data_IF_613368601702
#
_entry.id   IF_613368601702
#
_cell.length_a   1.000
_cell.length_b   1.000
_cell.length_c   1.000
_cell.angle_alpha   90.00
_cell.angle_beta   90.00
_cell.angle_gamma   90.00
#
_symmetry.space_group_name_H-M   'P 1'
#
loop_
_entity.id
_entity.type
_entity.pdbx_description
1 polymer ?
#
# COMPACT_ATOMS: atom_id res chain seq x y z
N UNK A 1 -61.25 15.15 -59.85
CA UNK A 1 -59.92 16.56 -59.02
C UNK A 1 -60.78 16.63 -57.54
N UNK A 2 -59.76 16.35 -56.56
CA UNK A 2 -59.61 16.29 -55.00
C UNK A 2 -59.11 15.99 -54.44
N UNK A 3 -57.80 16.89 -54.14
CA UNK A 3 -56.85 16.21 -53.42
C UNK A 3 -57.42 16.66 -52.07
N UNK A 4 -56.66 15.54 -50.94
CA UNK A 4 -56.95 15.09 -49.69
C UNK A 4 -55.24 15.45 -49.38
N UNK A 5 -55.20 16.72 -48.52
CA UNK A 5 -54.22 16.66 -47.99
C UNK A 5 -53.80 15.64 -46.56
N UNK A 6 -53.38 14.91 -46.31
CA UNK A 6 -52.58 14.24 -45.16
C UNK A 6 -51.79 14.88 -44.53
N UNK A 7 -52.41 15.37 -43.03
CA UNK A 7 -51.35 15.35 -41.66
C UNK A 7 -50.73 14.60 -41.09
N UNK A 8 -49.55 15.01 -41.29
CA UNK A 8 -48.57 14.34 -40.82
C UNK A 8 -48.17 14.59 -39.20
N UNK A 9 -48.80 13.86 -38.41
CA UNK A 9 -48.67 13.98 -36.96
C UNK A 9 -46.89 13.71 -36.19
N UNK A 10 -45.96 14.94 -35.76
CA UNK A 10 -44.77 14.06 -35.61
C UNK A 10 -44.82 13.83 -33.86
N UNK A 11 -44.83 12.81 -33.22
CA UNK A 11 -44.41 12.65 -32.42
C UNK A 11 -43.05 12.28 -31.91
N UNK A 12 -42.67 13.49 -31.14
CA UNK A 12 -41.76 13.87 -30.39
C UNK A 12 -41.65 12.80 -29.19
N UNK A 13 -39.79 11.96 -29.19
CA UNK A 13 -40.03 11.40 -28.16
C UNK A 13 -38.91 11.79 -27.31
N UNK A 14 -39.08 12.19 -26.12
CA UNK A 14 -38.33 12.32 -25.51
C UNK A 14 -37.52 11.81 -24.69
N UNK A 15 -36.46 11.91 -24.92
CA UNK A 15 -35.94 11.07 -24.13
C UNK A 15 -35.24 11.38 -22.78
N UNK A 16 -35.63 10.89 -21.79
CA UNK A 16 -35.05 11.46 -20.49
C UNK A 16 -33.72 10.63 -20.19
N UNK A 17 -32.42 11.07 -20.05
CA UNK A 17 -31.57 11.32 -20.13
C UNK A 17 -31.45 10.44 -18.57
N UNK A 18 -31.14 9.59 -17.77
CA UNK A 18 -31.43 8.99 -16.07
C UNK A 18 -29.63 9.45 -16.46
N UNK A 19 -29.35 10.52 -15.77
CA UNK A 19 -27.94 11.02 -15.13
C UNK A 19 -27.47 10.36 -13.86
N UNK A 20 -26.78 8.89 -13.84
CA UNK A 20 -26.69 7.91 -12.72
C UNK A 20 -25.40 8.84 -11.68
N UNK A 21 -26.04 9.67 -10.67
CA UNK A 21 -25.03 10.17 -9.84
C UNK A 21 -24.05 8.74 -9.15
N UNK A 22 -23.07 8.76 -9.66
CA UNK A 22 -21.76 7.59 -9.10
C UNK A 22 -21.65 8.73 -7.88
N UNK A 23 -22.45 8.20 -6.61
CA UNK A 23 -21.38 8.70 -5.44
C UNK A 23 -20.19 7.67 -5.28
N UNK A 24 -19.35 8.57 -5.38
CA UNK A 24 -18.09 7.82 -4.88
C UNK A 24 -18.22 7.68 -3.25
N UNK A 25 -18.73 6.35 -2.59
CA UNK A 25 -18.63 6.09 -1.29
C UNK A 25 -17.13 5.98 -0.61
N UNK A 26 -16.58 7.51 -0.13
CA UNK A 26 -15.61 7.61 0.43
C UNK A 26 -15.84 6.46 1.78
N UNK A 27 -14.98 5.62 1.91
CA UNK A 27 -14.90 4.55 2.83
C UNK A 27 -14.17 5.69 4.16
N UNK A 28 -14.77 6.56 4.84
CA UNK A 28 -14.62 7.09 6.06
C UNK A 28 -14.00 6.27 7.09
N UNK A 29 -12.36 6.00 7.10
CA UNK A 29 -12.38 5.31 8.75
C UNK A 29 -12.83 6.11 9.32
N UNK A 30 -13.37 4.66 10.41
CA UNK A 30 -13.90 5.46 11.97
C UNK A 30 -13.22 5.99 12.66
N UNK A 31 -13.07 7.62 13.30
CA UNK A 31 -12.10 8.17 13.85
C UNK A 31 -11.44 7.26 15.08
N UNK A 32 -10.08 7.37 15.54
CA UNK A 32 -9.83 7.02 16.49
C UNK A 32 -10.94 7.50 18.05
N UNK A 33 -10.48 6.63 18.71
CA UNK A 33 -11.62 6.65 19.94
C UNK A 33 -10.62 7.13 21.17
N UNK A 34 -11.22 8.12 22.46
CA UNK A 34 -10.42 7.74 23.74
C UNK A 34 -9.80 6.66 24.24
N UNK A 35 -8.83 6.44 24.37
CA UNK A 35 -8.42 5.41 25.12
C UNK A 35 -8.18 4.41 24.14
N UNK A 36 -8.08 4.72 22.92
CA UNK A 36 -7.21 3.31 21.91
C UNK A 36 -5.92 3.48 22.19
N UNK A 37 -5.44 2.44 21.96
CA UNK A 37 -3.82 2.38 21.45
C UNK A 37 -3.64 1.53 19.81
N UNK A 38 -3.73 3.15 19.48
CA UNK A 38 -3.63 2.94 18.16
C UNK A 38 -2.07 2.59 17.31
N UNK A 39 -1.56 1.85 16.32
CA UNK A 39 -0.51 1.71 15.52
C UNK A 39 -0.20 3.33 14.63
N UNK A 40 1.00 3.13 14.81
CA UNK A 40 1.15 4.13 13.57
C UNK A 40 2.43 3.83 12.95
N UNK A 41 1.88 3.77 11.59
CA UNK A 41 2.60 3.38 10.65
C UNK A 41 3.67 3.81 9.74
N UNK A 42 4.79 3.90 9.47
CA UNK A 42 5.35 4.67 8.74
C UNK A 42 6.65 3.95 8.07
N UNK A 43 8.26 4.60 7.68
CA UNK A 43 8.98 4.20 6.52
C UNK A 43 10.30 4.00 7.33
N UNK A 44 10.70 3.35 7.73
CA UNK A 44 12.47 3.00 8.33
C UNK A 44 13.07 3.20 6.84
N UNK A 45 14.50 4.13 6.73
CA UNK A 45 15.22 4.63 6.06
C UNK A 45 15.67 3.62 4.63
N UNK A 46 15.58 3.99 3.34
CA UNK A 46 15.33 3.29 2.41
C UNK A 46 16.61 3.01 2.16
N UNK A 47 17.08 1.27 1.76
CA UNK A 47 18.40 0.77 1.82
C UNK A 47 18.54 0.36 1.14
N UNK A 48 20.24 -0.39 0.20
CA UNK A 48 20.46 -1.21 -0.41
C UNK A 48 19.90 -0.75 -2.17
N UNK A 49 20.14 0.59 -2.04
CA UNK A 49 19.41 1.81 -3.31
C UNK A 49 20.42 1.29 -4.47
N UNK A 50 20.10 0.48 -5.62
CA UNK A 50 21.34 0.26 -7.11
C UNK A 50 20.41 -0.15 -8.23
N UNK A 51 21.11 -0.32 -9.02
CA UNK A 51 20.54 -0.37 -10.62
C UNK A 51 20.92 -2.03 -11.23
N UNK A 52 20.40 -2.89 -11.21
CA UNK A 52 20.04 -4.19 -11.89
C UNK A 52 19.85 -4.06 -13.78
N UNK A 53 20.59 -5.05 -14.59
CA UNK A 53 20.55 -4.99 -15.55
C UNK A 53 19.65 -6.51 -15.50
N UNK A 54 18.87 -6.61 -16.61
CA UNK A 54 18.21 -7.76 -16.86
C UNK A 54 18.65 -7.91 -18.12
N UNK A 55 18.22 -9.65 -18.47
CA UNK A 55 18.70 -9.95 -19.66
C UNK A 55 18.04 -9.43 -20.43
N UNK A 56 16.81 -9.05 -20.66
CA UNK A 56 15.98 -8.58 -21.61
C UNK A 56 16.33 -6.94 -21.77
N UNK A 57 17.49 -6.56 -21.33
CA UNK A 57 18.28 -5.40 -21.15
C UNK A 57 17.73 -4.20 -20.28
N UNK A 58 16.83 -4.00 -19.59
CA UNK A 58 16.21 -3.38 -18.75
C UNK A 58 16.70 -3.00 -17.69
N UNK A 59 16.44 -1.87 -16.85
CA UNK A 59 17.53 -1.36 -15.67
C UNK A 59 16.13 -0.95 -14.92
N UNK A 60 16.41 -1.26 -13.36
CA UNK A 60 16.08 -1.72 -12.85
C UNK A 60 16.24 -0.61 -11.48
N UNK A 61 15.94 -0.04 -10.80
CA UNK A 61 15.94 0.89 -9.90
C UNK A 61 15.72 0.00 -8.55
N UNK A 62 16.42 -1.25 -7.72
CA UNK A 62 16.21 -2.35 -6.70
C UNK A 62 16.41 -1.65 -5.64
N UNK A 63 15.86 -1.56 -4.17
CA UNK A 63 15.89 -0.92 -2.94
C UNK A 63 15.03 -1.77 -1.93
N UNK A 64 15.37 -1.93 -0.75
CA UNK A 64 14.93 -2.24 0.51
C UNK A 64 14.14 -1.25 1.05
N UNK A 65 12.68 -1.73 1.37
CA UNK A 65 12.07 -0.89 2.03
C UNK A 65 10.92 -1.51 3.29
N UNK A 66 11.14 -1.09 4.66
CA UNK A 66 10.63 -1.79 5.60
C UNK A 66 9.71 -0.55 6.54
N UNK A 67 8.43 -1.28 5.94
CA UNK A 67 7.20 -0.69 6.98
C UNK A 67 7.87 -1.28 8.47
N UNK A 68 7.23 -0.17 9.14
CA UNK A 68 7.48 -0.10 10.59
C UNK A 68 6.40 0.41 11.67
N UNK A 69 5.89 -0.34 12.76
CA UNK A 69 5.20 0.45 13.51
C UNK A 69 5.88 1.11 14.90
N UNK A 70 5.56 2.55 14.67
CA UNK A 70 6.05 2.86 16.36
C UNK A 70 4.71 4.02 17.12
N UNK A 71 3.96 2.98 16.74
CA UNK A 71 2.75 3.38 17.82
C UNK A 71 2.40 3.08 18.55
N UNK A 72 1.67 3.72 19.56
CA UNK A 72 1.32 2.46 21.06
C UNK A 72 0.57 1.22 21.10
N UNK A 73 0.28 0.80 20.06
CA UNK A 73 -0.27 -0.63 19.70
C UNK A 73 -0.24 -1.09 18.66
N UNK A 74 -0.53 -2.90 17.98
CA UNK A 74 0.19 -3.14 16.85
C UNK A 74 -1.18 -3.21 15.98
N UNK A 75 -0.24 -3.23 14.85
CA UNK A 75 -1.45 -2.91 13.81
C UNK A 75 -1.67 -4.42 13.07
N UNK A 76 -2.87 -5.14 13.42
CA UNK A 76 -3.20 -5.84 12.94
C UNK A 76 -4.80 -5.73 12.49
N UNK A 77 -4.23 -6.86 11.71
CA UNK A 77 -5.71 -7.00 10.18
C UNK A 77 -6.37 -8.32 10.30
N UNK A 78 -8.01 -8.49 10.36
CA UNK A 78 -8.17 -9.61 9.79
C UNK A 78 -8.62 -9.78 9.05
N UNK A 79 -8.56 -10.66 7.39
CA UNK A 79 -9.29 -10.67 6.30
C UNK A 79 -10.35 -12.09 6.62
N UNK A 80 -11.45 -11.47 6.52
CA UNK A 80 -12.95 -12.51 6.92
C UNK A 80 -13.74 -12.65 5.57
N UNK A 81 -14.55 -13.92 5.12
CA UNK A 81 -15.62 -14.30 4.37
C UNK A 81 -16.19 -15.31 4.49
N UNK A 82 -17.60 -15.45 4.24
CA UNK A 82 -18.38 -16.56 4.77
C UNK A 82 -17.90 -17.54 3.65
N UNK A 83 -17.69 -17.59 2.21
CA UNK A 83 -17.19 -18.75 1.60
C UNK A 83 -15.96 -18.52 0.63
N UNK A 84 -15.38 -19.38 -0.15
CA UNK A 84 -14.47 -19.57 -0.75
C UNK A 84 -14.40 -18.67 -2.04
N UNK A 85 -16.16 -18.25 -1.88
CA UNK A 85 -16.27 -17.86 -3.34
C UNK A 85 -16.35 -16.29 -3.29
N UNK A 86 -16.82 -15.79 -2.10
CA UNK A 86 -16.86 -14.63 -1.79
C UNK A 86 -14.99 -14.05 -1.31
N UNK A 87 -15.49 -12.41 -1.92
CA UNK A 87 -14.10 -11.79 -1.76
C UNK A 87 -13.30 -12.01 0.22
N UNK A 88 -12.54 -11.24 0.21
CA UNK A 88 -12.17 -11.26 2.15
C UNK A 88 -12.51 -9.47 2.34
N UNK A 89 -13.34 -9.61 3.45
CA UNK A 89 -13.24 -8.11 3.86
C UNK A 89 -12.20 -7.90 5.05
N UNK A 90 -11.53 -7.01 5.18
CA UNK A 90 -10.61 -6.29 6.05
C UNK A 90 -11.50 -5.72 7.07
N UNK A 91 -11.14 -5.84 8.30
CA UNK A 91 -10.66 -5.40 9.49
C UNK A 91 -9.59 -4.86 9.89
N UNK A 92 -9.46 -3.96 10.77
CA UNK A 92 -8.37 -3.57 11.21
C UNK A 92 -8.89 -3.68 12.78
N UNK A 93 -8.40 -4.40 13.58
CA UNK A 93 -8.47 -4.26 15.51
C UNK A 93 -7.20 -3.41 15.78
N UNK A 94 -8.32 -2.80 16.46
CA UNK A 94 -7.79 -1.42 17.71
C UNK A 94 -7.76 -1.52 18.84
N UNK A 95 -6.67 -1.85 19.42
CA UNK A 95 -6.52 -2.02 20.98
C UNK A 95 -7.20 -1.46 21.97
N UNK A 96 -7.06 -1.56 23.19
CA UNK A 96 -7.76 -0.79 24.19
C UNK A 96 -6.83 -0.83 25.74
N UNK A 97 -7.09 -0.26 26.68
CA UNK A 97 -6.85 -0.54 27.70
C UNK A 97 -7.77 -1.66 28.41
N UNK A 98 -8.68 -1.52 28.21
CA UNK A 98 -9.61 -2.88 28.36
C UNK A 98 -10.10 -3.81 27.70
N UNK A 99 -10.05 -4.02 26.46
CA UNK A 99 -10.23 -4.91 25.25
C UNK A 99 -9.92 -4.36 23.67
N UNK A 100 -10.74 -4.67 23.22
CA UNK A 100 -10.20 -4.26 21.23
C UNK A 100 -11.57 -4.15 21.14
N UNK A 101 -11.48 -2.94 19.68
CA UNK A 101 -12.36 -2.93 18.76
C UNK A 101 -12.55 -3.73 17.42
N UNK A 102 -13.29 -3.69 16.58
CA UNK A 102 -12.78 -3.50 15.03
C UNK A 102 -13.56 -2.85 14.40
N UNK A 103 -12.64 -2.03 13.42
CA UNK A 103 -13.04 -0.92 11.92
C UNK A 103 -12.68 -1.60 10.65
N UNK A 104 -14.13 -1.68 10.07
CA UNK A 104 -13.85 -2.12 9.04
C UNK A 104 -12.69 -1.39 7.95
N UNK A 105 -12.35 -1.99 6.94
CA UNK A 105 -11.11 -0.86 6.20
C UNK A 105 -11.55 -1.22 4.38
N UNK A 106 -11.66 -0.55 3.43
CA UNK A 106 -11.89 -0.21 2.30
C UNK A 106 -10.77 -1.31 1.51
N UNK A 107 -9.66 -1.51 2.19
CA UNK A 107 -8.49 -2.77 1.86
C UNK A 107 -8.89 -3.19 0.75
N UNK A 108 -8.35 -3.72 -0.14
CA UNK A 108 -8.14 -4.33 -1.05
C UNK A 108 -7.39 -5.77 -0.83
N UNK A 109 -8.05 -7.41 -0.97
CA UNK A 109 -7.29 -8.52 -1.42
C UNK A 109 -6.96 -8.99 -2.28
N UNK A 110 -5.70 -9.84 -2.26
CA UNK A 110 -5.42 -10.52 -3.21
C UNK A 110 -5.00 -12.12 -2.79
N UNK A 111 -4.37 -13.18 -3.24
CA UNK A 111 -4.41 -14.26 -3.11
C UNK A 111 -3.04 -14.42 -4.03
N UNK A 112 -1.81 -14.66 -3.65
CA UNK A 112 -0.50 -14.67 -4.53
C UNK A 112 -0.55 -13.82 -5.76
N UNK A 113 -0.21 -13.96 -6.43
CA UNK A 113 0.27 -12.72 -7.20
C UNK A 113 1.46 -12.24 -7.48
N UNK A 114 2.78 -12.12 -6.91
CA UNK A 114 4.19 -12.38 -6.78
C UNK A 114 4.97 -13.53 -6.49
N UNK A 115 4.26 -14.54 -6.83
CA UNK A 115 5.27 -16.05 -6.56
C UNK A 115 5.21 -16.81 -5.31
N UNK A 116 4.01 -15.90 -4.62
CA UNK A 116 3.80 -16.13 -3.01
C UNK A 116 2.08 -17.03 -2.88
N UNK A 117 2.29 -17.89 -2.38
CA UNK A 117 0.87 -18.57 -1.82
C UNK A 117 0.29 -18.36 -0.28
N UNK A 118 -0.06 -17.04 -0.37
CA UNK A 118 -0.81 -16.22 0.57
C UNK A 118 -1.49 -15.04 0.62
N UNK A 119 -2.38 -14.93 1.12
CA UNK A 119 -2.81 -13.46 1.20
C UNK A 119 -2.56 -12.34 1.52
N UNK A 120 -2.72 -11.40 0.16
CA UNK A 120 -1.97 -9.67 0.79
C UNK A 120 -3.01 -8.64 0.61
N UNK A 121 -2.55 -8.28 1.72
CA UNK A 121 -3.19 -6.68 1.52
C UNK A 121 -2.47 -6.01 0.32
N UNK A 122 -3.73 -5.15 -0.68
CA UNK A 122 -2.97 -4.66 -1.98
C UNK A 122 -2.91 -3.41 -1.46
N UNK A 123 -2.22 -2.25 -2.38
CA UNK A 123 -2.01 -1.28 -2.42
C UNK A 123 -1.45 -0.13 -0.98
N UNK A 124 -0.74 -1.41 -0.18
CA UNK A 124 -0.42 -0.42 1.09
C UNK A 124 0.53 0.37 1.31
N UNK A 125 1.25 -0.08 0.57
CA UNK A 125 2.59 1.04 -0.01
C UNK A 125 2.98 1.12 -1.00
N UNK A 126 3.26 2.25 -1.60
CA UNK A 126 3.52 2.83 -2.95
C UNK A 126 5.05 3.14 -2.96
N UNK A 127 5.38 3.25 -4.14
CA UNK A 127 6.72 3.96 -4.36
C UNK A 127 6.87 4.44 -5.50
N UNK A 128 7.22 5.52 -5.74
CA UNK A 128 7.71 6.69 -6.35
C UNK A 128 9.02 7.38 -6.93
N UNK A 129 9.34 7.23 -8.06
CA UNK A 129 10.40 8.44 -8.69
C UNK A 129 9.71 9.57 -9.49
N UNK A 130 10.87 10.11 -8.69
CA UNK A 130 10.55 11.55 -8.91
C UNK A 130 11.55 12.08 -9.28
N UNK A 131 11.38 13.11 -10.46
CA UNK A 131 12.87 13.94 -11.05
C UNK A 131 12.41 15.06 -10.22
N UNK A 132 13.70 15.63 -9.88
CA UNK A 132 14.24 17.01 -8.49
C UNK A 132 14.26 18.33 -9.35
N UNK A 133 14.45 18.27 -10.65
CA UNK A 133 14.35 19.73 -11.57
C UNK A 133 13.12 20.04 -12.07
N UNK A 134 12.00 19.32 -11.86
CA UNK A 134 10.73 19.80 -12.24
C UNK A 134 9.26 18.98 -11.98
N UNK A 135 10.05 18.43 -10.30
CA UNK A 135 8.81 17.38 -9.55
C UNK A 135 8.14 16.45 -10.45
N UNK A 136 8.47 16.22 -11.73
CA UNK A 136 7.64 15.31 -12.51
C UNK A 136 7.60 13.73 -11.66
N UNK A 137 6.15 13.05 -11.46
CA UNK A 137 6.44 11.70 -11.05
C UNK A 137 6.94 10.89 -12.83
N UNK A 138 8.13 10.11 -12.79
CA UNK A 138 8.12 9.24 -13.86
C UNK A 138 8.69 7.98 -13.84
N UNK A 139 8.62 7.50 -12.82
CA UNK A 139 8.54 5.72 -11.95
C UNK A 139 7.34 5.86 -11.20
N UNK A 140 6.49 4.49 -10.86
CA UNK A 140 6.44 3.84 -10.05
C UNK A 140 6.75 2.49 -9.34
N UNK A 141 6.72 2.01 -8.43
CA UNK A 141 6.91 0.34 -7.60
C UNK A 141 6.14 -0.58 -8.39
N UNK A 142 6.41 -1.33 -8.46
CA UNK A 142 5.66 -2.70 -9.45
C UNK A 142 4.69 -3.28 -8.57
N UNK A 143 5.61 -3.61 -7.09
CA UNK A 143 4.88 -4.27 -5.91
C UNK A 143 3.48 -4.12 -5.57
N UNK A 144 2.58 -4.59 -5.31
CA UNK A 144 1.15 -4.15 -5.21
C UNK A 144 0.50 -4.78 -4.05
N UNK A 145 1.54 -5.96 -3.59
CA UNK A 145 0.64 -7.09 -2.46
C UNK A 145 1.76 -6.88 -1.12
N UNK A 146 1.32 -6.99 0.08
CA UNK A 146 2.07 -7.10 1.53
C UNK A 146 1.25 -7.86 2.43
N UNK A 147 2.07 -8.74 3.02
CA UNK A 147 2.16 -9.42 4.12
C UNK A 147 2.65 -9.11 5.18
N UNK A 148 2.47 -8.34 6.33
CA UNK A 148 2.63 -8.04 7.22
C UNK A 148 3.14 -8.90 8.54
N UNK A 149 4.67 -9.32 9.00
CA UNK A 149 4.69 -9.87 9.76
C UNK A 149 6.13 -9.01 10.49
N UNK A 150 6.40 -9.44 11.72
CA UNK A 150 7.46 -8.87 12.26
C UNK A 150 8.68 -9.63 11.82
N UNK A 151 9.29 -8.99 10.68
CA UNK A 151 10.89 -9.64 10.64
C UNK A 151 12.18 -8.80 11.01
N UNK A 152 11.71 -7.51 11.10
CA UNK A 152 12.55 -6.94 11.20
C UNK A 152 12.33 -5.92 12.70
N UNK A 153 13.70 -5.78 13.65
CA UNK A 153 13.32 -5.13 14.64
C UNK A 153 13.79 -3.76 14.17
N UNK A 154 13.15 -3.12 15.13
CA UNK A 154 13.39 -1.43 14.45
C UNK A 154 13.56 -0.49 16.05
N UNK A 155 12.28 -0.29 17.04
CA UNK A 155 12.50 0.59 17.99
C UNK A 155 11.94 -0.85 19.37
N UNK A 156 12.57 -1.53 19.45
CA UNK A 156 12.24 -2.38 20.48
C UNK A 156 12.16 -1.69 22.02
N UNK A 157 12.57 -0.43 22.38
CA UNK A 157 12.46 0.10 23.53
C UNK A 157 11.42 1.17 23.54
N UNK A 158 10.13 0.92 22.56
CA UNK A 158 9.28 1.85 22.51
C UNK A 158 7.95 0.86 23.78
N UNK A 159 7.28 1.64 24.24
CA UNK A 159 6.67 1.35 25.23
C UNK A 159 5.21 0.60 24.73
N UNK A 160 4.97 -0.92 25.30
CA UNK A 160 4.38 -2.06 24.84
C UNK A 160 4.95 -2.95 23.35
N UNK A 161 6.04 -2.57 22.94
CA UNK A 161 6.71 -3.77 21.81
C UNK A 161 7.03 -4.56 22.58
N UNK A 162 7.11 -5.92 22.03
CA UNK A 162 7.49 -7.18 22.24
C UNK A 162 8.86 -7.58 22.26
N UNK A 163 9.24 -8.21 22.88
CA UNK A 163 10.72 -8.91 22.65
C UNK A 163 11.00 -9.49 21.49
N UNK A 164 10.25 -10.31 20.97
CA UNK A 164 10.03 -11.43 20.01
C UNK A 164 8.86 -11.11 18.75
N UNK A 165 9.01 -11.87 17.86
CA UNK A 165 7.88 -11.74 17.26
C UNK A 165 6.19 -12.12 17.41
N UNK A 166 5.19 -11.17 17.19
CA UNK A 166 4.15 -11.61 17.52
C UNK A 166 3.26 -12.22 16.50
N UNK A 167 3.69 -12.05 14.95
CA UNK A 167 2.78 -11.74 13.91
C UNK A 167 4.65 -12.75 12.79
N UNK A 168 4.47 -13.76 12.86
CA UNK A 168 5.56 -14.88 13.02
C UNK A 168 6.14 -14.74 11.64
N UNK A 169 4.78 -15.28 10.54
CA UNK A 169 4.78 -15.82 9.29
C UNK A 169 4.12 -15.33 8.34
N UNK A 170 3.85 -14.82 7.02
CA UNK A 170 3.35 -15.02 6.29
C UNK A 170 2.79 -15.88 5.86
N UNK A 171 3.42 -17.49 5.88
CA UNK A 171 2.89 -18.78 5.67
C UNK A 171 1.65 -19.63 6.58
N UNK A 172 1.44 -18.78 7.52
CA UNK A 172 0.30 -18.35 8.28
C UNK A 172 -0.45 -17.67 8.12
N UNK A 173 -0.62 -16.57 6.52
CA UNK A 173 -1.50 -16.21 6.09
C UNK A 173 -2.71 -16.98 5.22
N UNK A 174 -1.85 -18.54 5.35
CA UNK A 174 -3.59 -19.05 4.79
C UNK A 174 -3.25 -19.32 3.67
N UNK A 175 -4.06 -20.71 2.90
CA UNK A 175 -4.71 -21.41 1.43
C UNK A 175 -5.61 -20.32 0.98
N UNK A 176 -5.56 -20.38 -0.38
CA UNK A 176 -6.76 -19.93 -1.08
C UNK A 176 -7.96 -20.32 -0.39
N UNK A 177 -8.14 -21.01 0.14
CA UNK A 177 -8.85 -21.78 0.64
C UNK A 177 -9.75 -21.15 2.08
N UNK A 178 -9.39 -20.49 2.90
CA UNK A 178 -9.05 -19.74 3.92
C UNK A 178 -10.18 -18.91 4.18
N UNK A 179 -10.85 -18.94 5.42
CA UNK A 179 -12.61 -18.14 5.68
C UNK A 179 -11.52 -16.80 6.63
N UNK A 180 -11.05 -16.97 7.16
CA UNK A 180 -9.97 -16.16 8.02
C UNK A 180 -8.39 -16.07 8.45
N UNK A 181 -8.26 -15.01 8.09
CA UNK A 181 -6.77 -14.52 7.90
C UNK A 181 -6.05 -13.51 9.22
N UNK A 182 -5.05 -13.39 10.10
CA UNK A 182 -4.56 -12.75 10.45
C UNK A 182 -3.43 -12.39 10.25
N UNK A 183 -2.74 -10.99 10.01
CA UNK A 183 -1.86 -9.87 9.67
C UNK A 183 -1.44 -9.31 10.14
N UNK A 184 -0.52 -8.83 10.68
CA UNK A 184 0.01 -7.75 11.65
C UNK A 184 1.29 -7.10 11.38
N UNK A 185 1.27 -6.00 12.55
CA UNK A 185 3.08 -5.61 12.71
C UNK A 185 2.93 -5.08 14.21
N UNK A 186 3.68 -5.77 15.21
CA UNK A 186 3.73 -5.31 16.03
C UNK A 186 4.61 -3.96 16.38
N UNK A 187 4.40 -3.43 17.60
CA UNK A 187 5.31 -1.92 17.94
C UNK A 187 6.41 -2.62 17.83
N UNK A 188 6.98 -1.42 17.37
CA UNK A 188 8.83 -1.39 17.57
C UNK A 188 9.23 -2.93 16.57
N UNK A 189 8.47 -2.78 15.63
CA UNK A 189 8.85 -3.81 14.74
C UNK A 189 8.73 -3.42 13.41
N UNK A 190 9.37 -4.23 12.26
CA UNK A 190 9.11 -4.00 10.62
C UNK A 190 9.05 -5.05 9.88
N UNK A 191 8.61 -4.85 8.71
CA UNK A 191 8.16 -6.20 7.54
C UNK A 191 9.21 -4.91 6.56
N UNK A 192 9.89 -5.85 6.44
CA UNK A 192 11.30 -6.03 5.83
C UNK A 192 11.21 -6.21 4.35
N UNK A 193 10.48 -5.67 3.21
CA UNK A 193 10.72 -5.89 1.82
C UNK A 193 12.22 -5.35 1.06
N UNK A 194 12.77 -6.69 1.09
CA UNK A 194 14.51 -6.53 0.18
C UNK A 194 14.21 -6.85 -0.96
N UNK A 195 15.29 -5.89 -1.56
CA UNK A 195 15.61 -5.44 -2.66
C UNK A 195 15.62 -6.62 -3.82
N UNK A 196 15.95 -7.95 -3.18
CA UNK A 196 16.00 -9.36 -4.09
C UNK A 196 14.63 -9.65 -4.25
N UNK A 197 13.98 -8.91 -4.00
CA UNK A 197 11.94 -9.55 -4.29
C UNK A 197 11.82 -9.35 -5.80
N UNK A 198 11.09 -10.31 -6.47
CA UNK A 198 10.85 -10.21 -7.50
C UNK A 198 10.68 -8.72 -7.78
N UNK A 199 9.15 -8.22 -7.49
CA UNK A 199 8.77 -7.35 -8.02
C UNK A 199 9.13 -6.20 -6.73
N UNK A 200 10.29 -5.73 -6.13
CA UNK A 200 11.03 -4.64 -4.92
C UNK A 200 11.80 -3.68 -6.51
N UNK A 201 10.73 -2.97 -7.26
CA UNK A 201 11.68 -2.31 -7.79
C UNK A 201 10.98 -1.10 -8.55
N UNK A 202 11.65 -0.21 -9.29
CA UNK A 202 11.05 1.04 -10.27
C UNK A 202 12.02 0.90 -11.52
N UNK A 203 11.04 0.51 -12.80
CA UNK A 203 11.64 0.53 -13.87
C UNK A 203 12.01 1.74 -14.32
N UNK A 204 13.43 1.27 -15.04
CA UNK A 204 14.34 3.26 -15.10
C UNK A 204 14.81 2.80 -16.49
N UNK A 205 14.49 2.28 -17.36
CA UNK A 205 15.11 1.68 -18.57
C UNK A 205 14.80 3.13 -19.44
N UNK A 206 14.19 3.43 -19.43
CA UNK A 206 13.94 4.79 -20.38
C UNK A 206 14.44 6.45 -19.87
N UNK A 207 14.65 5.98 -18.67
CA UNK A 207 15.09 7.57 -17.63
C UNK A 207 16.44 7.88 -18.17
N UNK A 208 16.51 9.14 -18.25
CA UNK A 208 17.88 9.93 -18.71
C UNK A 208 18.48 9.73 -17.29
N UNK A 209 19.92 10.40 -17.55
CA UNK A 209 20.56 10.30 -16.42
C UNK A 209 20.22 11.94 -15.71
N UNK A 210 20.54 11.87 -14.62
CA UNK A 210 19.81 13.41 -13.24
C UNK A 210 19.68 12.75 -12.36
N UNK A 211 19.04 14.07 -11.31
CA UNK A 211 18.42 13.83 -9.88
C UNK A 211 17.42 13.61 -10.14
N UNK A 212 16.60 12.25 -8.85
CA UNK A 212 15.93 11.84 -8.49
C UNK A 212 15.26 11.70 -7.32
N UNK A 213 14.47 11.68 -6.53
CA UNK A 213 13.50 11.83 -5.79
C UNK A 213 12.89 9.82 -5.72
N UNK A 214 13.59 8.66 -4.85
CA UNK A 214 13.03 8.00 -4.39
C UNK A 214 12.27 8.23 -3.39
N UNK A 215 10.86 7.99 -3.19
CA UNK A 215 9.53 7.95 -1.78
C UNK A 215 8.78 6.98 -2.03
N UNK A 216 9.17 6.18 -0.70
CA UNK A 216 8.11 5.34 -0.56
C UNK A 216 7.28 5.49 0.87
N UNK A 217 5.91 5.52 0.64
CA UNK A 217 4.97 5.63 1.10
C UNK A 217 4.08 4.69 2.00
N UNK A 218 3.48 4.04 3.03
CA UNK A 218 2.88 3.20 4.10
C UNK A 218 1.55 3.79 3.53
N UNK A 219 0.27 3.00 3.50
CA UNK A 219 -0.48 3.14 4.06
C UNK A 219 -1.55 4.92 3.27
N UNK A 220 -0.67 4.78 1.62
CA UNK A 220 -1.01 5.79 0.98
C UNK A 220 -2.43 6.59 0.68
N UNK A 221 -3.17 5.55 1.02
CA UNK A 221 -4.71 5.73 1.21
C UNK A 221 -5.43 6.48 2.61
N UNK A 222 -4.87 6.24 3.09
CA UNK A 222 -5.39 6.52 4.58
C UNK A 222 -6.59 5.10 4.78
N UNK A 223 -6.28 3.94 4.40
CA UNK A 223 -7.12 3.17 4.73
C UNK A 223 -7.40 2.30 6.18
N UNK A 224 -6.31 2.61 6.91
CA UNK A 224 -6.20 2.43 8.22
C UNK A 224 -6.68 3.66 9.55
N UNK A 225 -6.84 3.63 10.39
CA UNK A 225 -6.69 3.84 11.61
C UNK A 225 -5.46 4.11 12.50
N UNK A 226 -4.93 5.16 12.14
CA UNK A 226 -3.29 5.71 13.02
C UNK A 226 -3.60 6.51 13.56
N UNK A 227 -2.36 6.85 14.47
CA UNK A 227 -2.25 7.82 15.43
C UNK A 227 -2.14 9.56 15.02
N UNK A 228 -1.07 8.85 13.46
CA UNK A 228 -0.21 10.02 13.07
C UNK A 228 -0.12 9.87 11.49
N UNK A 229 -0.98 9.80 10.43
CA UNK A 229 -0.98 9.89 9.08
C UNK A 229 0.25 10.64 8.52
N UNK A 230 0.92 11.68 8.84
CA UNK A 230 1.75 12.71 8.42
C UNK A 230 3.02 12.03 8.17
N UNK A 231 3.80 10.98 8.99
CA UNK A 231 4.98 10.68 8.69
C UNK A 231 5.04 9.09 7.95
N UNK A 232 4.20 8.63 7.29
CA UNK A 232 3.94 7.51 6.47
C UNK A 232 4.65 7.44 5.39
N UNK A 233 5.63 8.35 5.44
CA UNK A 233 6.85 8.67 4.15
C UNK A 233 8.01 8.53 4.59
N UNK A 234 8.89 8.32 3.27
CA UNK A 234 10.58 8.64 3.13
C UNK A 234 10.79 8.39 2.36
N UNK A 235 12.40 9.24 1.69
CA UNK A 235 12.27 8.80 0.41
C UNK A 235 14.10 9.33 0.36
N UNK A 236 14.87 8.85 -0.94
CA UNK A 236 15.88 8.82 -1.22
C UNK A 236 16.24 9.92 -1.86
N UNK A 237 17.34 10.87 -2.01
CA UNK A 237 17.52 11.31 -3.29
C UNK A 237 18.78 11.07 -3.55
N UNK A 238 18.87 10.68 -5.38
CA UNK A 238 19.64 10.19 -6.03
C UNK A 238 19.81 10.97 -7.23
N UNK A 239 20.99 10.30 -7.24
CA UNK A 239 21.58 10.52 -9.17
C UNK A 239 21.59 9.22 -9.94
N UNK A 240 20.84 9.13 -10.50
CA UNK A 240 21.21 8.22 -11.65
C UNK A 240 22.33 8.32 -12.93
N UNK A 241 23.50 8.27 -12.88
CA UNK A 241 24.22 7.99 -14.13
C UNK A 241 23.84 6.98 -15.24
N UNK A 242 24.52 7.87 -16.17
CA UNK A 242 24.59 6.89 -17.79
C UNK A 242 24.39 5.57 -17.06
N UNK A 243 24.45 4.90 -18.17
CA UNK A 243 25.15 3.08 -18.05
C UNK A 243 24.97 2.60 -16.59
N UNK A 244 23.55 2.71 -15.75
CA UNK A 244 23.36 2.10 -15.08
C UNK A 244 23.92 2.30 -13.28
N UNK A 245 24.71 3.18 -13.08
CA UNK A 245 25.14 3.48 -11.41
C UNK A 245 24.42 4.54 -10.95
N UNK A 246 24.00 4.49 -9.55
CA UNK A 246 23.31 5.44 -9.21
C UNK A 246 24.48 5.32 -7.65
N UNK A 247 24.34 7.20 -7.26
CA UNK A 247 24.74 7.53 -6.00
C UNK A 247 23.63 8.55 -5.41
N UNK A 248 24.01 8.12 -4.00
CA UNK A 248 23.00 8.83 -3.15
C UNK A 248 23.33 10.19 -2.63
N UNK A 249 22.45 11.50 -2.89
CA UNK A 249 22.83 12.40 -2.52
C UNK A 249 21.86 12.64 -1.16
N UNK A 250 21.14 12.08 -0.41
CA UNK A 250 20.62 12.32 0.76
C UNK A 250 18.95 11.46 1.15
N UNK A 251 19.14 11.43 2.37
CA UNK A 251 18.06 10.79 2.78
C UNK A 251 16.89 11.77 3.47
N UNK A 252 15.77 11.30 3.52
CA UNK A 252 14.71 11.87 4.10
C UNK A 252 14.66 11.29 5.43
N UNK A 253 12.81 11.84 6.31
CA UNK A 253 12.86 11.09 7.45
C UNK A 253 12.60 9.53 7.47
N UNK A 254 12.74 9.41 8.94
CA UNK A 254 12.06 7.77 8.79
C UNK A 254 11.66 8.00 10.59
N UNK A 255 10.40 7.22 10.41
CA UNK A 255 9.68 7.08 11.41
C UNK A 255 10.09 6.52 13.08
#
# INVERSE_FOLDING_TARGET
>A
MGERRGTALLAALGSTALAGLCAALFAVSAPAAEGDLLPDLGMAPIADVKVAKTTDGRRLLRFTAVIVNVGRGPFELHLRRASTSDPMAVSQRIYTSTGSREVSSAAGTVFGGDGHNHWHIVDLENSELIRLDNGAKVGTGVKLGFCFLDNTKYRLTLPGAPSSPRYGTCLTAGTQTWLDVELGLSVGWGDEYRWSLPDQYVDITNLTAGRYRLRVTADTHNLFVESNDTNNATWVDLQIKGQGSVRIDGYGPAA
#
